data_IF_260491233601
#
_entry.id   IF_260491233601
#
_cell.length_a   1.000
_cell.length_b   1.000
_cell.length_c   1.000
_cell.angle_alpha   90.00
_cell.angle_beta   90.00
_cell.angle_gamma   90.00
#
_symmetry.space_group_name_H-M   'P 1'
#
loop_
_entity.id
_entity.type
_entity.pdbx_description
1 polymer ?
#
# COMPACT_ATOMS: atom_id res chain seq x y z
N UNK A 1 -11.06 14.28 6.24
CA UNK A 1 -10.89 14.01 4.74
C UNK A 1 -11.13 15.37 3.69
N UNK A 2 -10.27 16.20 4.38
CA UNK A 2 -11.09 17.54 3.87
C UNK A 2 -10.04 18.57 3.19
N UNK A 3 -9.13 17.67 2.64
CA UNK A 3 -8.02 18.03 1.71
C UNK A 3 -8.26 17.62 0.01
N UNK A 4 -7.97 18.52 -0.34
CA UNK A 4 -7.94 18.02 -2.15
C UNK A 4 -6.87 18.08 -2.44
N UNK A 5 -5.40 18.05 -1.83
CA UNK A 5 -4.46 18.32 -1.95
C UNK A 5 -3.33 17.82 -0.61
N UNK A 6 -2.15 17.09 -1.16
CA UNK A 6 -1.25 16.88 0.15
C UNK A 6 -0.31 16.03 -0.12
N UNK A 7 0.87 15.90 0.64
CA UNK A 7 1.62 14.50 1.06
C UNK A 7 0.99 13.49 1.49
N UNK A 8 1.11 12.47 0.97
CA UNK A 8 1.00 10.73 1.31
C UNK A 8 2.72 10.74 2.67
N UNK A 9 2.08 10.72 3.73
CA UNK A 9 2.78 9.76 4.53
C UNK A 9 3.94 8.88 4.78
N UNK A 10 3.58 8.17 4.31
CA UNK A 10 4.16 7.26 3.72
C UNK A 10 2.81 5.90 3.67
N UNK A 11 3.46 4.52 3.68
CA UNK A 11 3.00 3.00 3.93
C UNK A 11 2.53 2.18 4.73
N UNK A 12 1.09 1.67 4.59
CA UNK A 12 0.31 1.24 5.59
C UNK A 12 -0.09 -0.16 4.83
N UNK A 13 -0.03 -1.19 5.91
CA UNK A 13 -0.30 -3.01 5.31
C UNK A 13 -1.53 -3.18 5.93
N UNK A 14 -2.44 -4.21 5.70
CA UNK A 14 -3.57 -4.38 6.02
C UNK A 14 -3.51 -5.86 5.38
N UNK A 15 -4.42 -7.02 5.83
CA UNK A 15 -5.06 -8.57 5.57
C UNK A 15 -5.97 -8.50 4.69
N UNK A 16 -6.19 -9.76 4.10
CA UNK A 16 -7.50 -9.71 3.61
C UNK A 16 -7.91 -11.15 3.78
N UNK A 17 -8.80 -11.66 4.14
CA UNK A 17 -9.28 -12.71 4.16
C UNK A 17 -10.61 -13.67 3.14
N UNK A 18 -10.49 -14.58 2.57
CA UNK A 18 -11.54 -15.39 1.43
C UNK A 18 -12.92 -15.24 2.27
N UNK A 19 -13.77 -14.90 1.76
CA UNK A 19 -15.35 -15.26 2.71
C UNK A 19 -16.28 -14.95 1.40
N UNK A 20 -17.62 -15.94 1.58
CA UNK A 20 -18.53 -15.58 0.43
C UNK A 20 -18.13 -15.60 -0.59
N UNK A 21 -17.25 -16.13 -1.56
CA UNK A 21 -16.47 -15.69 -2.74
C UNK A 21 -15.72 -14.41 -2.86
N UNK A 22 -15.56 -13.80 -2.07
CA UNK A 22 -14.61 -12.39 -2.09
C UNK A 22 -14.02 -12.27 -1.04
N UNK A 23 -12.56 -11.32 -1.42
CA UNK A 23 -11.63 -11.05 -0.61
C UNK A 23 -12.49 -9.42 0.27
N UNK A 24 -12.14 -9.93 1.95
CA UNK A 24 -12.57 -8.61 2.57
C UNK A 24 -11.32 -8.60 4.01
N UNK A 25 -11.33 -6.75 3.08
CA UNK A 25 -10.07 -6.27 4.15
C UNK A 25 -10.18 -6.12 5.55
N UNK A 26 -8.97 -6.40 6.38
CA UNK A 26 -8.87 -6.49 7.62
C UNK A 26 -7.76 -5.50 7.75
N UNK A 27 -7.90 -4.53 8.83
CA UNK A 27 -7.32 -3.96 9.67
C UNK A 27 -7.00 -3.38 10.87
N UNK A 28 -6.25 -4.79 11.23
CA UNK A 28 -5.47 -4.81 12.56
C UNK A 28 -4.44 -3.96 13.42
N UNK A 29 -4.39 -3.29 12.61
CA UNK A 29 -3.17 -1.92 13.36
C UNK A 29 -3.65 -0.72 13.60
N UNK A 30 -4.81 -0.42 12.51
CA UNK A 30 -5.83 0.88 12.62
C UNK A 30 -6.82 0.40 13.78
N UNK A 31 -7.88 -0.75 13.85
CA UNK A 31 -8.23 -1.19 15.09
C UNK A 31 -7.78 -1.25 16.05
N UNK A 32 -6.59 -1.70 16.64
CA UNK A 32 -5.66 -1.57 17.72
C UNK A 32 -5.17 -0.13 17.91
N UNK A 33 -4.93 0.97 17.39
CA UNK A 33 -5.11 2.48 17.26
C UNK A 33 -6.23 2.89 17.56
N UNK A 34 -7.19 2.53 17.00
CA UNK A 34 -8.22 3.27 17.55
C UNK A 34 -9.29 1.79 17.42
N UNK A 35 -9.61 1.77 19.14
CA UNK A 35 -10.64 0.10 19.54
C UNK A 35 -11.89 0.40 18.91
N UNK A 36 -12.38 1.88 19.03
CA UNK A 36 -13.66 2.37 18.44
C UNK A 36 -13.92 1.44 17.49
N UNK A 37 -13.17 2.02 16.10
CA UNK A 37 -13.38 1.44 15.23
C UNK A 37 -13.03 0.11 14.95
N UNK A 38 -13.04 -0.98 15.47
CA UNK A 38 -12.42 -2.50 15.43
C UNK A 38 -13.18 -2.69 14.65
N UNK A 39 -15.34 -3.03 14.80
CA UNK A 39 -15.77 -3.70 13.94
C UNK A 39 -16.17 -2.85 12.28
N UNK A 40 -15.84 -1.73 12.78
CA UNK A 40 -15.14 -0.61 11.03
C UNK A 40 -14.13 -1.70 10.02
N UNK A 41 -12.87 -2.01 10.61
CA UNK A 41 -11.52 -1.92 10.00
C UNK A 41 -11.91 -3.55 9.70
N UNK A 42 -12.95 -4.44 10.25
CA UNK A 42 -13.09 -5.71 10.05
C UNK A 42 -13.82 -5.80 9.25
N UNK A 43 -13.56 -5.33 7.85
CA UNK A 43 -14.67 -5.65 6.23
C UNK A 43 -14.56 -4.04 5.76
N UNK A 44 -14.24 -3.30 6.37
CA UNK A 44 -13.87 -1.61 5.33
C UNK A 44 -12.01 -1.27 5.52
N UNK A 45 -11.38 -0.82 4.41
CA UNK A 45 -10.40 0.44 4.08
C UNK A 45 -11.49 1.63 4.09
N UNK A 46 -10.76 2.48 4.76
CA UNK A 46 -11.19 4.05 3.95
C UNK A 46 -11.01 4.04 2.79
N UNK A 47 -11.70 5.25 2.16
CA UNK A 47 -11.86 5.08 0.67
C UNK A 47 -10.56 6.14 0.15
N UNK A 48 -9.70 6.80 1.15
CA UNK A 48 -8.71 7.14 0.89
C UNK A 48 -7.17 6.36 0.51
N UNK A 49 -7.14 5.38 0.06
CA UNK A 49 -6.35 4.03 0.29
C UNK A 49 -5.77 3.70 -1.18
N UNK A 50 -4.66 3.06 -1.41
CA UNK A 50 -4.49 2.51 -2.86
C UNK A 50 -3.55 1.55 -2.74
N UNK A 51 -4.21 0.36 -3.10
CA UNK A 51 -3.04 -0.53 -3.02
C UNK A 51 -2.48 -0.47 -4.42
N UNK A 52 -0.77 -0.65 -4.16
CA UNK A 52 0.13 -0.76 -4.72
C UNK A 52 0.57 -2.44 -5.26
N UNK A 53 0.26 -3.03 -4.24
CA UNK A 53 0.51 -4.60 -4.73
C UNK A 53 -0.33 -5.65 -3.83
N UNK A 54 0.17 -6.84 -4.30
CA UNK A 54 -0.65 -7.91 -3.48
C UNK A 54 0.61 -9.42 -3.59
N UNK A 55 0.70 -9.65 -2.34
CA UNK A 55 1.22 -10.83 -2.32
C UNK A 55 2.95 -11.06 -2.33
N UNK A 56 3.94 -11.74 -2.18
CA UNK A 56 5.48 -11.99 -2.43
C UNK A 56 5.97 -11.93 -3.61
N UNK A 57 7.24 -11.70 -3.64
CA UNK A 57 7.80 -12.32 -4.81
C UNK A 57 7.14 -12.04 -6.14
N UNK A 58 6.78 -10.50 -5.99
CA UNK A 58 6.55 -10.04 -7.77
C UNK A 58 7.60 -10.60 -8.73
N UNK A 59 7.23 -10.89 -10.10
CA UNK A 59 8.34 -10.91 -11.17
C UNK A 59 7.39 -10.10 -12.01
N UNK A 60 7.92 -9.23 -12.50
CA UNK A 60 7.72 -8.69 -13.45
C UNK A 60 8.82 -8.43 -15.04
N UNK A 61 8.34 -7.76 -15.71
CA UNK A 61 8.62 -8.18 -16.88
C UNK A 61 9.63 -6.19 -17.78
N UNK A 62 10.50 -5.67 -17.53
CA UNK A 62 11.83 -6.85 -17.41
C UNK A 62 11.77 -7.38 -15.93
N UNK A 63 12.33 -8.37 -15.51
CA UNK A 63 13.10 -8.43 -14.15
C UNK A 63 14.14 -7.79 -13.84
N UNK A 64 14.31 -6.83 -12.16
CA UNK A 64 15.35 -6.53 -11.40
C UNK A 64 16.66 -7.48 -11.63
N UNK A 65 17.45 -6.62 -11.60
CA UNK A 65 19.40 -7.72 -11.55
C UNK A 65 19.47 -8.23 -9.86
N UNK A 66 18.54 -7.49 -9.07
CA UNK A 66 17.98 -7.73 -7.63
C UNK A 66 16.90 -9.25 -7.29
N UNK A 67 16.48 -9.83 -8.79
CA UNK A 67 15.13 -10.73 -9.00
C UNK A 67 14.23 -10.21 -8.15
N UNK A 68 13.43 -11.38 -8.43
CA UNK A 68 11.56 -10.92 -7.80
C UNK A 68 11.89 -10.30 -6.40
N UNK A 69 10.94 -9.09 -6.54
CA UNK A 69 10.44 -8.05 -5.93
C UNK A 69 9.27 -8.51 -4.39
N UNK A 70 10.18 -8.89 -3.34
CA UNK A 70 9.24 -9.30 -2.05
C UNK A 70 8.32 -8.59 -2.10
N UNK A 71 8.24 -7.10 -2.28
CA UNK A 71 6.98 -7.11 -2.33
C UNK A 71 6.93 -5.08 -2.62
N UNK A 72 6.12 -4.23 -3.77
CA UNK A 72 6.75 -3.29 -4.04
C UNK A 72 5.87 -2.08 -3.58
N UNK A 73 6.24 -0.84 -2.76
CA UNK A 73 5.91 0.17 -2.17
C UNK A 73 6.30 1.40 -2.50
N UNK A 74 7.61 1.25 -2.63
CA UNK A 74 8.82 2.18 -2.79
C UNK A 74 8.98 2.28 -4.45
N UNK A 75 9.76 3.30 -5.09
CA UNK A 75 10.55 2.86 -6.38
C UNK A 75 11.36 1.62 -6.07
N UNK A 76 11.51 0.77 -6.47
CA UNK A 76 12.77 0.44 -6.79
C UNK A 76 14.22 0.63 -7.97
N UNK A 77 15.11 0.97 -7.61
CA UNK A 77 16.30 2.02 -8.54
C UNK A 77 17.20 0.91 -8.14
N UNK A 78 17.95 0.48 -9.32
CA UNK A 78 18.96 -0.21 -9.58
C UNK A 78 20.42 0.90 -10.38
N UNK A 79 21.16 0.60 -10.13
CA UNK A 79 22.46 1.71 -10.48
C UNK A 79 23.59 0.64 -10.61
N UNK A 80 24.41 0.26 -11.70
CA UNK A 80 25.94 -0.05 -11.19
C UNK A 80 25.93 -1.51 -11.02
N UNK A 81 24.49 -2.19 -10.49
CA UNK A 81 24.35 -3.55 -10.12
C UNK A 81 24.02 -3.65 -8.43
N UNK A 82 23.88 -2.92 -8.44
CA UNK A 82 23.40 -2.49 -6.76
C UNK A 82 21.97 -1.84 -6.28
N UNK A 83 21.22 -1.85 -5.41
CA UNK A 83 19.95 -1.60 -5.13
C UNK A 83 19.89 -0.08 -4.28
N UNK A 84 19.64 0.45 -4.73
CA UNK A 84 19.73 2.30 -4.25
C UNK A 84 18.40 2.59 -3.44
N UNK A 85 19.06 3.56 -2.68
CA UNK A 85 17.15 4.15 -1.79
C UNK A 85 17.34 5.35 -2.68
N UNK A 86 16.40 5.45 -3.20
CA UNK A 86 16.11 6.74 -3.64
C UNK A 86 15.04 7.75 -2.70
N UNK A 87 15.19 9.15 -2.43
CA UNK A 87 14.54 10.34 -1.88
C UNK A 87 13.13 9.84 -2.85
N UNK A 88 12.13 9.59 -1.98
CA UNK A 88 10.71 9.92 -1.97
C UNK A 88 9.95 11.09 -1.77
N UNK A 89 8.81 11.40 -2.57
CA UNK A 89 7.45 12.02 -2.29
C UNK A 89 6.68 11.48 -2.76
N UNK A 90 5.73 11.38 -2.24
CA UNK A 90 4.04 11.04 -2.63
C UNK A 90 3.06 12.08 -2.54
N UNK A 91 2.42 12.30 -3.26
CA UNK A 91 1.75 13.43 -3.42
C UNK A 91 0.24 13.25 -3.56
N UNK A 92 -0.68 13.56 -3.52
CA UNK A 92 -2.52 13.77 -4.21
C UNK A 92 -2.61 15.01 -4.25
N UNK A 93 -3.84 15.06 -5.71
CA UNK A 93 -4.51 15.94 -5.92
C UNK A 93 -6.08 15.44 -6.60
N UNK A 94 -6.76 15.69 -6.02
CA UNK A 94 -8.50 15.84 -6.26
C UNK A 94 -8.56 16.48 -7.48
N UNK A 95 -9.04 15.33 -8.84
CA UNK A 95 -9.47 16.34 -9.92
C UNK A 95 -10.88 16.51 -10.16
N UNK A 96 -11.32 17.91 -10.28
CA UNK A 96 -12.76 17.77 -10.56
C UNK A 96 -13.40 18.88 -8.81
N UNK A 97 -12.19 19.02 -7.83
CA UNK A 97 -13.24 20.04 -6.62
C UNK A 97 -12.82 21.66 -7.71
#
# INVERSE_FOLDING_TARGET
ADKNEGTIDGYHCWAEFFADGRWVPVDISEAWKNPKLADYYFGHNPANRFELTKGRDLVVDPEPASGPINFLVYPLLEMNGEVVKPETTFTFRRTGA
#
